data_IF_535517662626
#
_entry.id   IF_535517662626
#
_cell.length_a   1.000
_cell.length_b   1.000
_cell.length_c   1.000
_cell.angle_alpha   90.00
_cell.angle_beta   90.00
_cell.angle_gamma   90.00
#
_symmetry.space_group_name_H-M   'P 1'
#
loop_
_entity.id
_entity.type
_entity.pdbx_description
1 polymer ?
#
# COMPACT_ATOMS: atom_id res chain seq x y z
N UNK A 1 -3.74 -2.84 -14.28
CA UNK A 1 -4.24 -1.52 -13.51
C UNK A 1 -4.25 -0.29 -14.70
N UNK A 2 -5.39 0.45 -15.06
CA UNK A 2 -5.79 1.13 -15.89
C UNK A 2 -5.46 2.76 -14.90
N UNK A 3 -5.02 3.89 -15.30
CA UNK A 3 -5.52 5.50 -14.43
C UNK A 3 -5.45 6.13 -16.36
N UNK A 4 -6.21 7.38 -15.50
CA UNK A 4 -6.51 8.47 -16.87
C UNK A 4 -6.02 9.55 -15.88
N UNK A 5 -5.95 10.58 -17.03
CA UNK A 5 -5.51 12.25 -16.73
C UNK A 5 -5.74 12.16 -16.06
N UNK A 6 -7.06 12.59 -15.76
CA UNK A 6 -7.96 13.30 -14.25
C UNK A 6 -7.40 12.75 -12.99
N UNK A 7 -7.06 11.27 -12.80
CA UNK A 7 -6.37 10.71 -11.76
C UNK A 7 -5.05 11.09 -11.62
N UNK A 8 -4.30 10.96 -12.41
CA UNK A 8 -2.88 11.74 -12.97
C UNK A 8 -2.52 13.31 -11.91
N UNK A 9 -3.82 13.70 -12.78
CA UNK A 9 -3.50 15.55 -12.33
C UNK A 9 -4.51 15.86 -10.63
N UNK A 10 -4.62 14.53 -10.34
CA UNK A 10 -5.06 14.47 -8.39
C UNK A 10 -4.12 14.21 -7.68
N UNK A 11 -3.22 12.84 -8.05
CA UNK A 11 -2.39 12.19 -7.25
C UNK A 11 -0.70 12.72 -7.73
N UNK A 12 -0.75 13.24 -8.78
CA UNK A 12 0.94 14.23 -9.15
C UNK A 12 1.86 13.35 -9.04
N UNK A 13 3.02 13.82 -8.35
CA UNK A 13 4.26 13.78 -8.79
C UNK A 13 4.57 11.85 -8.17
N UNK A 14 4.16 11.45 -7.56
CA UNK A 14 4.50 9.55 -7.37
C UNK A 14 3.78 8.81 -9.02
N UNK A 15 2.77 8.98 -9.58
CA UNK A 15 2.70 8.92 -10.74
C UNK A 15 3.41 8.95 -11.72
N UNK A 16 3.62 10.28 -11.91
CA UNK A 16 4.74 10.86 -12.63
C UNK A 16 6.43 9.86 -12.37
N UNK A 17 6.64 9.31 -11.57
CA UNK A 17 7.86 8.88 -11.20
C UNK A 17 7.40 7.31 -11.94
N UNK A 18 6.43 6.50 -11.51
CA UNK A 18 5.87 5.69 -12.63
C UNK A 18 6.04 4.94 -13.93
N UNK A 19 5.62 6.76 -14.47
CA UNK A 19 5.90 7.10 -16.22
C UNK A 19 7.10 7.23 -16.35
N UNK A 20 7.81 7.60 -15.95
CA UNK A 20 9.16 7.98 -15.62
C UNK A 20 9.82 6.61 -15.83
N UNK A 21 9.67 5.53 -15.13
CA UNK A 21 10.38 4.15 -14.71
C UNK A 21 9.74 3.38 -16.03
N UNK A 22 8.75 3.89 -16.91
CA UNK A 22 8.28 2.98 -17.73
C UNK A 22 7.38 1.82 -17.27
N UNK A 23 7.17 1.82 -16.08
CA UNK A 23 5.98 1.00 -15.20
C UNK A 23 4.69 1.34 -15.52
N UNK A 24 4.03 2.56 -15.97
CA UNK A 24 3.01 3.35 -16.42
C UNK A 24 3.76 3.68 -17.79
N UNK A 25 2.53 3.30 -18.94
CA UNK A 25 3.10 3.21 -20.49
C UNK A 25 1.63 4.16 -20.77
N UNK A 26 1.65 5.65 -21.63
CA UNK A 26 0.47 6.16 -21.96
C UNK A 26 0.01 5.53 -23.22
N UNK A 27 -1.48 5.90 -23.46
CA UNK A 27 -1.67 5.42 -24.95
C UNK A 27 -3.24 6.50 -25.48
N UNK A 28 -3.09 6.59 -25.93
CA UNK A 28 -4.17 7.49 -26.33
C UNK A 28 -5.74 7.27 -26.30
N UNK A 29 -6.07 6.36 -26.16
CA UNK A 29 -7.37 5.79 -26.10
C UNK A 29 -7.22 4.14 -25.23
N UNK A 30 -8.43 4.03 -25.04
CA UNK A 30 -8.90 2.86 -24.99
C UNK A 30 -8.16 1.64 -26.35
N UNK A 31 -8.67 2.23 -27.26
CA UNK A 31 -8.85 1.49 -28.60
C UNK A 31 -7.58 1.05 -28.87
N UNK A 32 -6.59 2.20 -28.65
CA UNK A 32 -5.11 2.31 -29.18
C UNK A 32 -4.22 1.34 -28.38
N UNK A 33 -4.77 1.41 -26.51
CA UNK A 33 -3.59 0.42 -25.94
C UNK A 33 -3.83 -1.38 -26.51
N UNK A 34 -5.77 -1.20 -27.05
CA UNK A 34 -6.20 -2.59 -27.16
C UNK A 34 -5.34 -3.42 -28.32
N UNK A 35 -5.14 -2.61 -29.39
CA UNK A 35 -4.69 -2.42 -31.02
C UNK A 35 -2.78 -2.76 -30.64
N UNK A 36 -2.55 -1.66 -29.72
CA UNK A 36 -0.55 -2.45 -29.87
C UNK A 36 -0.87 -3.08 -28.84
N UNK A 37 -1.40 -3.91 -28.21
CA UNK A 37 -0.93 -5.08 -27.25
C UNK A 37 -1.65 -6.53 -27.91
N UNK A 38 -2.13 -6.26 -29.34
CA UNK A 38 -2.24 -7.31 -29.78
C UNK A 38 -3.65 -7.97 -29.58
N UNK A 39 -4.32 -7.56 -28.41
CA UNK A 39 -5.53 -7.94 -27.81
C UNK A 39 -6.92 -7.05 -27.90
N UNK A 40 -7.26 -7.16 -29.53
CA UNK A 40 -8.25 -6.73 -29.66
C UNK A 40 -10.12 -7.63 -29.97
N UNK A 41 -9.69 -8.86 -29.54
CA UNK A 41 -10.64 -9.84 -28.82
C UNK A 41 -11.09 -9.42 -27.37
N UNK A 42 -10.35 -8.38 -26.78
CA UNK A 42 -10.74 -8.49 -25.72
C UNK A 42 -11.23 -6.72 -25.17
N UNK A 43 -11.51 -5.98 -25.94
CA UNK A 43 -11.92 -5.02 -26.60
C UNK A 43 -13.75 -4.63 -25.89
N UNK A 44 -14.42 -5.55 -26.51
CA UNK A 44 -15.69 -5.50 -25.77
C UNK A 44 -15.60 -5.33 -24.23
N UNK A 45 -15.31 -6.82 -24.25
CA UNK A 45 -15.22 -6.57 -22.31
C UNK A 45 -14.80 -6.03 -21.56
N UNK A 46 -13.69 -5.32 -21.96
CA UNK A 46 -12.89 -3.96 -21.20
C UNK A 46 -13.53 -2.77 -21.25
N UNK A 47 -14.48 -2.26 -23.00
CA UNK A 47 -15.38 -1.19 -22.57
C UNK A 47 -16.32 -1.73 -21.79
N UNK A 48 -16.97 -2.77 -21.90
CA UNK A 48 -18.14 -3.15 -20.61
C UNK A 48 -17.66 -2.92 -19.19
N UNK A 49 -16.78 -3.73 -18.90
CA UNK A 49 -16.13 -3.04 -17.33
C UNK A 49 -16.08 -2.22 -17.08
N UNK A 50 -15.34 -0.93 -17.87
CA UNK A 50 -15.19 0.56 -17.76
C UNK A 50 -16.76 1.14 -17.75
N UNK A 51 -17.55 0.67 -18.60
CA UNK A 51 -19.48 1.49 -18.66
C UNK A 51 -19.75 0.84 -16.90
N UNK A 52 -19.63 -0.64 -16.21
CA UNK A 52 -20.11 -0.86 -15.46
C UNK A 52 -19.34 0.45 -14.23
N UNK A 53 -18.06 0.57 -14.67
CA UNK A 53 -17.23 1.05 -13.30
C UNK A 53 -17.60 2.38 -12.79
N UNK A 54 -17.99 3.09 -14.53
CA UNK A 54 -18.69 4.67 -14.59
C UNK A 54 -20.18 4.79 -13.88
N UNK A 55 -21.20 3.20 -13.94
CA UNK A 55 -22.06 3.41 -12.74
C UNK A 55 -22.53 3.06 -11.69
N UNK A 56 -21.27 2.64 -11.54
CA UNK A 56 -20.91 1.70 -10.02
C UNK A 56 -20.35 3.52 -9.10
N UNK A 57 -19.67 4.11 -10.07
CA UNK A 57 -19.43 5.52 -9.58
C UNK A 57 -20.42 5.98 -9.23
N UNK A 58 -21.69 6.23 -10.40
CA UNK A 58 -22.51 6.88 -10.13
C UNK A 58 -23.85 6.83 -9.00
N UNK A 59 -23.68 5.64 -9.01
CA UNK A 59 -24.34 4.72 -7.88
C UNK A 59 -23.73 5.09 -6.47
N UNK A 60 -22.35 4.71 -6.17
CA UNK A 60 -21.39 5.26 -5.00
C UNK A 60 -21.30 4.16 -4.72
N UNK A 61 -21.60 3.17 -5.42
CA UNK A 61 -21.67 1.22 -4.42
C UNK A 61 -20.96 0.45 -5.81
N UNK A 62 -20.23 -0.55 -5.49
CA UNK A 62 -20.27 -1.92 -6.90
C UNK A 62 -20.54 -2.88 -5.82
N UNK A 63 -20.25 -4.20 -6.74
CA UNK A 63 -20.91 -5.37 -6.21
C UNK A 63 -19.80 -5.80 -4.98
N UNK A 64 -19.10 -5.38 -4.57
CA UNK A 64 -17.63 -6.09 -3.79
C UNK A 64 -17.72 -4.72 -2.46
N UNK A 65 -18.73 -3.97 -2.38
CA UNK A 65 -19.10 -3.10 -1.67
C UNK A 65 -18.05 -1.37 -2.18
N UNK A 66 -17.41 -1.59 -2.47
CA UNK A 66 -16.41 -0.21 -2.76
C UNK A 66 -17.78 1.46 -3.09
N UNK A 67 -17.56 2.31 -1.75
CA UNK A 67 -18.16 3.23 -2.06
C UNK A 67 -16.87 4.84 -2.68
N UNK A 68 -15.57 4.73 -2.85
CA UNK A 68 -15.39 5.57 -3.30
C UNK A 68 -14.81 5.05 -4.45
N UNK A 69 -14.78 6.22 -5.45
CA UNK A 69 -14.72 6.45 -6.85
C UNK A 69 -13.83 7.42 -6.85
N UNK A 70 -12.48 7.08 -7.34
CA UNK A 70 -11.74 9.21 -7.88
C UNK A 70 -11.85 9.58 -9.00
N UNK A 71 -12.49 8.51 -9.83
CA UNK A 71 -12.33 9.72 -11.22
C UNK A 71 -13.21 8.25 -12.15
N UNK A 72 -13.93 9.14 -13.11
CA UNK A 72 -14.81 7.92 -14.38
C UNK A 72 -13.59 8.25 -15.43
N UNK A 73 -13.98 7.19 -16.50
CA UNK A 73 -13.12 6.76 -17.29
C UNK A 73 -13.77 7.38 -19.05
N UNK A 74 -13.20 8.46 -19.58
CA UNK A 74 -13.69 8.57 -20.98
C UNK A 74 -13.04 7.50 -21.87
N UNK A 75 -13.83 6.80 -22.50
CA UNK A 75 -13.29 5.72 -23.45
C UNK A 75 -12.26 5.84 -24.67
N UNK A 76 -12.12 7.64 -24.89
CA UNK A 76 -11.26 8.20 -25.84
C UNK A 76 -10.60 9.33 -25.29
N UNK A 77 -9.81 9.37 -24.06
CA UNK A 77 -9.60 10.16 -23.34
C UNK A 77 -8.19 9.33 -23.42
N UNK A 78 -6.41 9.99 -22.76
CA UNK A 78 -6.07 9.02 -22.53
C UNK A 78 -5.86 8.57 -21.61
N UNK A 79 -5.24 7.08 -21.24
CA UNK A 79 -4.47 6.31 -20.43
C UNK A 79 -3.94 5.60 -19.95
N UNK A 80 -3.21 5.45 -18.92
CA UNK A 80 -1.93 5.38 -18.54
C UNK A 80 -2.25 3.82 -18.03
N UNK A 81 -1.45 2.60 -18.35
CA UNK A 81 -1.39 1.11 -18.17
C UNK A 81 -0.34 0.88 -17.40
N UNK A 82 -0.43 -0.21 -16.36
CA UNK A 82 0.50 -0.39 -15.92
C UNK A 82 0.41 -2.20 -15.41
N UNK A 83 1.26 -3.03 -15.44
CA UNK A 83 1.06 -4.35 -14.80
C UNK A 83 1.09 -4.60 -13.41
N UNK A 84 0.24 -5.04 -12.65
CA UNK A 84 0.28 -5.00 -11.43
C UNK A 84 -0.01 -6.69 -10.98
N UNK A 85 0.88 -7.05 -10.25
CA UNK A 85 0.70 -8.12 -9.17
C UNK A 85 0.77 -8.44 -7.60
N UNK A 86 -0.72 -9.16 -7.42
CA UNK A 86 -0.51 -9.19 -5.76
C UNK A 86 0.51 -9.61 -5.59
N UNK A 87 0.84 -9.08 -4.30
CA UNK A 87 2.12 -9.17 -3.24
C UNK A 87 1.66 -9.19 -1.97
N UNK A 88 2.12 -9.93 -0.82
CA UNK A 88 2.27 -9.39 0.70
C UNK A 88 2.91 -8.18 0.68
N UNK A 89 2.75 -7.31 1.31
CA UNK A 89 3.21 -6.02 1.61
C UNK A 89 3.77 -5.94 3.09
N UNK A 90 2.99 -5.99 4.07
CA UNK A 90 3.27 -6.02 5.46
C UNK A 90 2.64 -6.25 6.64
N UNK A 91 2.93 -6.66 7.43
CA UNK A 91 2.21 -7.71 8.63
C UNK A 91 2.05 -6.38 9.60
N UNK A 92 0.75 -5.94 10.10
CA UNK A 92 0.17 -5.44 11.12
C UNK A 92 0.57 -5.91 12.32
N UNK A 93 0.58 -6.99 12.63
CA UNK A 93 0.77 -8.02 14.02
C UNK A 93 2.04 -8.60 14.33
N UNK A 94 2.34 -8.97 15.47
CA UNK A 94 3.66 -9.32 15.41
C UNK A 94 3.78 -9.35 17.14
N UNK A 95 5.14 -9.48 17.47
CA UNK A 95 5.65 -9.73 19.12
C UNK A 95 5.02 -8.90 19.94
N UNK A 96 4.32 -8.73 20.97
CA UNK A 96 4.19 -7.88 21.42
C UNK A 96 5.33 -7.14 22.50
N UNK A 97 5.22 -5.55 22.55
CA UNK A 97 6.08 -5.48 22.89
C UNK A 97 5.53 -3.99 24.20
N UNK A 98 6.38 -3.56 25.19
CA UNK A 98 6.22 -2.41 25.75
C UNK A 98 6.48 -1.17 25.01
N UNK A 99 5.96 0.05 25.50
CA UNK A 99 6.90 1.26 25.05
C UNK A 99 8.18 1.39 24.74
N UNK A 100 8.99 0.66 25.25
CA UNK A 100 10.49 0.52 25.09
C UNK A 100 10.85 -0.82 24.46
N UNK A 101 10.10 -1.33 23.65
CA UNK A 101 10.69 -2.53 22.80
C UNK A 101 11.01 -3.24 23.90
N UNK A 102 11.08 -3.87 25.00
CA UNK A 102 10.18 -4.92 25.41
C UNK A 102 9.60 -5.97 25.43
N UNK A 103 10.23 -7.40 25.00
CA UNK A 103 8.95 -8.05 24.32
C UNK A 103 8.28 -8.56 25.75
N UNK A 104 7.01 -9.01 25.32
CA UNK A 104 5.92 -9.27 26.25
C UNK A 104 5.48 -11.05 26.14
N UNK A 105 5.71 -11.97 26.64
CA UNK A 105 4.95 -13.23 26.68
C UNK A 105 4.06 -13.45 27.26
N UNK A 106 3.61 -14.55 26.01
CA UNK A 106 1.45 -14.84 26.23
C UNK A 106 0.97 -14.68 27.90
N UNK A 107 1.82 -14.78 28.90
CA UNK A 107 1.62 -14.82 30.32
C UNK A 107 1.77 -13.02 30.61
N UNK A 108 1.68 -12.13 29.81
CA UNK A 108 1.66 -11.09 29.92
C UNK A 108 3.46 -10.26 30.73
N UNK A 109 4.14 -11.25 30.87
CA UNK A 109 5.47 -11.05 31.47
C UNK A 109 6.84 -10.40 30.58
N UNK A 110 7.07 -9.47 30.99
CA UNK A 110 8.88 -9.22 30.48
C UNK A 110 9.65 -10.28 30.32
N UNK A 111 10.00 -10.27 28.46
CA UNK A 111 10.85 -11.56 28.64
C UNK A 111 12.29 -10.26 29.09
N UNK A 112 13.19 -10.75 29.99
CA UNK A 112 14.42 -9.88 30.29
C UNK A 112 15.31 -10.01 29.30
N UNK A 113 16.20 -9.19 28.99
CA UNK A 113 17.20 -9.23 28.20
C UNK A 113 16.60 -8.99 26.46
N UNK A 114 15.97 -9.59 26.11
CA UNK A 114 14.94 -9.66 24.85
C UNK A 114 14.46 -8.08 24.25
N UNK A 115 14.56 -7.79 23.57
CA UNK A 115 13.72 -6.55 22.84
C UNK A 115 13.68 -6.74 21.34
N UNK A 116 12.76 -6.46 21.29
CA UNK A 116 11.86 -6.05 19.46
C UNK A 116 11.90 -4.62 19.24
N UNK A 117 11.81 -4.42 17.55
CA UNK A 117 11.51 -3.03 17.02
C UNK A 117 10.99 -3.59 15.29
N UNK A 118 10.23 -2.75 14.93
CA UNK A 118 9.77 -2.50 13.48
C UNK A 118 8.73 -4.03 13.09
N UNK A 119 8.56 -4.19 11.63
CA UNK A 119 7.79 -5.16 11.48
C UNK A 119 7.54 -6.55 12.44
N UNK A 120 8.46 -7.10 12.85
CA UNK A 120 8.42 -8.46 13.73
C UNK A 120 7.50 -7.72 14.78
N UNK A 121 6.94 -6.15 15.46
CA UNK A 121 6.31 -6.41 16.60
C UNK A 121 5.03 -5.86 16.01
N UNK A 122 4.03 -6.12 16.52
CA UNK A 122 2.69 -5.59 16.89
C UNK A 122 2.13 -4.66 17.53
N UNK A 123 1.02 -4.21 17.54
CA UNK A 123 0.37 -2.83 18.26
C UNK A 123 0.74 -1.75 17.92
N UNK A 124 1.60 -1.44 16.82
CA UNK A 124 2.00 0.06 16.39
C UNK A 124 0.79 0.75 15.44
N UNK A 125 0.67 -0.15 14.56
CA UNK A 125 -0.59 0.44 13.46
C UNK A 125 -1.82 0.16 13.35
N UNK A 126 -2.31 -0.54 14.30
CA UNK A 126 -3.87 -1.42 14.47
C UNK A 126 -3.77 -2.35 13.50
N UNK A 127 -5.66 -1.61 12.96
CA UNK A 127 -5.92 -3.23 11.64
C UNK A 127 -5.32 -2.75 10.26
N UNK A 128 -4.57 -1.29 10.35
CA UNK A 128 -4.18 -1.08 9.18
C UNK A 128 -2.46 -0.03 9.26
N UNK A 129 -1.98 -0.27 8.48
CA UNK A 129 -0.75 0.84 8.14
C UNK A 129 -0.96 1.87 7.56
N UNK A 130 -0.69 3.13 8.12
CA UNK A 130 -0.81 4.10 6.68
C UNK A 130 0.88 4.12 6.09
N UNK A 131 0.83 4.57 4.83
CA UNK A 131 1.93 4.66 3.91
C UNK A 131 3.09 5.12 4.50
N UNK A 132 4.36 5.13 4.53
CA UNK A 132 5.59 5.67 5.33
C UNK A 132 5.70 5.14 6.15
N UNK A 133 4.76 4.91 7.62
CA UNK A 133 5.18 4.67 8.67
C UNK A 133 6.01 3.80 9.09
N UNK A 134 5.89 2.75 8.13
CA UNK A 134 6.88 1.42 8.66
C UNK A 134 8.41 2.16 8.89
N UNK A 135 9.29 2.87 8.51
CA UNK A 135 10.28 3.35 8.73
C UNK A 135 10.65 4.36 10.01
N UNK A 136 9.76 5.33 10.12
CA UNK A 136 9.31 5.26 11.11
C UNK A 136 9.55 4.62 12.43
N UNK A 137 8.18 4.17 12.57
CA UNK A 137 8.31 2.76 13.34
C UNK A 137 9.56 2.13 13.83
N UNK A 138 10.50 1.60 13.02
CA UNK A 138 11.61 0.96 13.20
C UNK A 138 12.73 2.05 13.69
N UNK A 139 12.91 3.37 12.79
CA UNK A 139 13.70 4.46 13.25
C UNK A 139 13.31 4.54 15.12
N UNK A 140 11.93 4.84 15.27
CA UNK A 140 11.30 5.08 16.62
C UNK A 140 11.50 4.24 17.67
N UNK A 141 10.97 3.09 17.39
CA UNK A 141 10.96 1.88 18.67
C UNK A 141 12.82 1.11 18.24
N UNK A 142 13.23 1.31 17.54
CA UNK A 142 14.59 0.71 17.73
C UNK A 142 15.71 1.39 18.30
N UNK A 143 15.31 2.89 18.09
CA UNK A 143 16.17 3.97 19.15
C UNK A 143 15.77 3.46 20.62
N UNK A 144 14.51 3.46 20.51
CA UNK A 144 13.89 2.84 22.27
C UNK A 144 14.37 2.00 22.93
N UNK A 145 13.91 0.91 21.96
CA UNK A 145 14.84 -1.04 22.18
C UNK A 145 16.18 -0.66 22.48
N UNK A 146 17.15 0.12 21.79
CA UNK A 146 18.32 0.08 22.03
C UNK A 146 19.21 0.86 23.32
N UNK A 147 18.08 1.81 23.51
CA UNK A 147 18.26 2.67 24.66
C UNK A 147 17.69 1.56 26.06
N UNK A 148 16.63 0.98 25.91
CA UNK A 148 16.23 -0.15 27.02
C UNK A 148 17.14 -1.03 27.78
N UNK A 149 17.69 -1.44 25.96
CA UNK A 149 18.75 -2.58 26.18
C UNK A 149 20.03 -2.29 26.84
N UNK A 150 20.78 -1.04 26.07
CA UNK A 150 21.71 -0.27 27.50
C UNK A 150 21.34 -0.30 28.94
N UNK A 151 20.26 0.55 29.48
CA UNK A 151 20.12 0.28 30.47
C UNK A 151 19.93 -1.04 31.03
N UNK A 152 19.48 -2.18 31.04
CA UNK A 152 19.50 -3.48 31.33
C UNK A 152 20.67 -3.90 31.36
N UNK A 153 21.65 -3.93 30.26
CA UNK A 153 22.98 -4.29 30.66
C UNK A 153 23.63 -3.64 32.09
N UNK A 154 23.39 -2.77 32.35
CA UNK A 154 24.08 -1.32 33.35
C UNK A 154 23.65 -2.13 34.91
N UNK A 155 22.49 -2.90 35.02
CA UNK A 155 22.08 -3.52 35.53
C UNK A 155 22.59 -4.93 35.90
N UNK A 156 23.78 -5.10 35.26
CA UNK A 156 24.53 -6.32 35.71
C UNK A 156 26.09 -6.07 36.16
N UNK A 157 26.45 -4.30 35.89
CA UNK A 157 27.53 -4.40 36.11
C UNK A 157 27.69 -3.95 37.53
N UNK A 158 26.57 -3.78 38.50
CA UNK A 158 26.32 -3.26 39.66
C UNK A 158 26.01 -4.81 40.74
#
# INVERSE_FOLDING_TARGET
MLINQKAIDVYGGKVNFYIQKGYLRKYDSIKSFIEKMGISKYYDNLVKSIKQYNENADKKLDQFGKKVFPQKFDLNDYIYVGVITPSIHYCMGGLTMTKNGELIKTDGKIMNGLFGCGEVTGGVHGGNRLGGNSLMECGVFGRRAARAAVEYVKTFDN
#
